data_IF_452680642040
#
_entry.id   IF_452680642040
#
_cell.length_a   1.000
_cell.length_b   1.000
_cell.length_c   1.000
_cell.angle_alpha   90.00
_cell.angle_beta   90.00
_cell.angle_gamma   90.00
#
_symmetry.space_group_name_H-M   'P 1'
#
loop_
_entity.id
_entity.type
_entity.pdbx_description
1 polymer ?
#
# COMPACT_ATOMS: atom_id res chain seq x y z
N UNK A 1 10.98 26.63 1.45
CA UNK A 1 12.01 25.54 0.49
C UNK A 1 11.39 25.59 -0.67
N UNK A 2 12.52 26.01 -1.70
CA UNK A 2 11.98 26.00 -3.33
C UNK A 2 12.40 24.46 -3.88
N UNK A 3 11.67 23.81 -4.37
CA UNK A 3 11.35 22.69 -5.18
C UNK A 3 11.71 22.86 -6.45
N UNK A 4 12.66 22.65 -7.49
CA UNK A 4 12.10 23.19 -8.42
C UNK A 4 12.66 22.04 -9.45
N UNK A 5 12.40 20.78 -10.33
CA UNK A 5 12.42 19.97 -11.26
C UNK A 5 12.85 18.59 -10.16
N UNK A 6 12.68 18.82 -9.05
CA UNK A 6 12.93 17.11 -8.24
C UNK A 6 11.44 16.74 -7.90
N UNK A 7 12.00 15.65 -7.57
CA UNK A 7 10.38 14.69 -7.50
C UNK A 7 9.41 14.72 -6.82
N UNK A 8 9.65 15.91 -5.72
CA UNK A 8 8.48 15.90 -4.78
C UNK A 8 7.54 16.98 -5.76
N UNK A 9 7.24 17.41 -6.92
CA UNK A 9 6.50 18.62 -7.69
C UNK A 9 5.93 17.43 -8.94
N UNK A 10 6.81 16.46 -9.23
CA UNK A 10 6.69 15.55 -10.55
C UNK A 10 5.05 15.00 -9.91
N UNK A 11 3.97 14.64 -10.88
CA UNK A 11 2.78 13.89 -10.68
C UNK A 11 2.67 12.22 -10.94
N UNK A 12 3.94 12.09 -12.06
CA UNK A 12 3.96 10.60 -12.36
C UNK A 12 4.56 9.66 -11.43
N UNK A 13 5.27 10.08 -10.17
CA UNK A 13 5.57 9.21 -9.32
C UNK A 13 5.02 8.73 -8.00
N UNK A 14 4.94 8.08 -7.34
CA UNK A 14 3.59 7.82 -6.25
C UNK A 14 4.01 8.26 -5.51
N UNK A 15 2.90 8.83 -4.54
CA UNK A 15 2.90 9.36 -3.57
C UNK A 15 3.96 10.06 -2.44
N UNK A 16 4.63 8.37 -1.80
CA UNK A 16 5.26 7.73 -1.17
C UNK A 16 6.28 8.65 -1.29
N UNK A 17 7.18 8.76 -2.69
CA UNK A 17 8.16 9.52 -3.03
C UNK A 17 8.41 11.02 -3.06
N UNK A 18 7.45 11.72 -3.13
CA UNK A 18 7.11 12.95 -2.80
C UNK A 18 7.33 13.38 -0.91
N UNK A 19 6.50 12.32 -0.48
CA UNK A 19 6.23 12.84 0.64
C UNK A 19 7.93 12.26 1.45
N UNK A 20 8.79 11.69 1.23
CA UNK A 20 10.03 11.13 1.60
C UNK A 20 10.98 12.28 1.64
N UNK A 21 10.65 12.32 0.13
CA UNK A 21 11.90 13.56 0.12
C UNK A 21 11.78 14.93 0.32
N UNK A 22 9.97 15.22 0.72
CA UNK A 22 10.16 16.84 1.18
C UNK A 22 10.39 16.49 2.96
N UNK A 23 10.33 15.59 3.43
CA UNK A 23 10.63 15.02 5.17
C UNK A 23 11.93 15.30 5.06
N UNK A 24 12.90 14.12 4.15
CA UNK A 24 14.59 14.14 3.91
C UNK A 24 15.07 15.41 3.68
N UNK A 25 14.21 16.38 3.08
CA UNK A 25 15.18 17.52 2.87
C UNK A 25 14.54 18.67 4.28
N UNK A 26 13.51 18.82 4.84
CA UNK A 26 13.02 19.35 5.67
C UNK A 26 14.41 19.10 7.08
N UNK A 27 14.65 17.78 7.06
CA UNK A 27 15.32 17.30 8.37
C UNK A 27 16.85 17.78 7.28
N UNK A 28 17.42 17.69 6.54
CA UNK A 28 18.83 17.93 6.09
C UNK A 28 19.03 19.40 5.79
N UNK A 29 18.03 20.51 5.73
CA UNK A 29 17.92 21.60 5.27
C UNK A 29 17.72 22.36 6.53
N UNK A 30 16.47 22.48 6.90
CA UNK A 30 15.93 23.02 7.87
C UNK A 30 16.88 22.31 9.37
N UNK A 31 16.39 21.55 10.10
CA UNK A 31 16.81 21.19 11.52
C UNK A 31 18.21 20.74 10.99
N UNK A 32 18.71 20.50 9.97
CA UNK A 32 20.50 20.12 10.01
C UNK A 32 20.97 18.82 10.24
N UNK A 33 20.03 17.85 10.46
CA UNK A 33 19.92 16.34 11.25
C UNK A 33 20.11 15.85 9.98
N UNK A 34 21.34 15.32 9.14
CA UNK A 34 21.65 14.23 8.13
C UNK A 34 21.33 13.14 8.74
N UNK A 35 21.57 12.78 10.34
CA UNK A 35 21.26 11.41 11.10
C UNK A 35 20.02 10.96 10.60
N UNK A 36 18.59 11.92 11.48
CA UNK A 36 17.66 11.82 12.02
C UNK A 36 16.99 11.25 10.06
N UNK A 37 17.53 12.31 9.06
CA UNK A 37 17.37 12.06 7.56
C UNK A 37 17.09 10.42 7.13
N UNK A 38 18.27 9.72 7.43
CA UNK A 38 18.80 8.49 7.13
C UNK A 38 17.89 7.45 7.86
N UNK A 39 18.15 7.77 9.46
CA UNK A 39 17.05 6.90 10.07
C UNK A 39 15.54 6.80 9.71
N UNK A 40 14.82 7.84 9.49
CA UNK A 40 13.89 8.52 8.61
C UNK A 40 13.77 7.52 7.18
N UNK A 41 14.23 7.23 6.38
CA UNK A 41 14.39 6.73 5.03
C UNK A 41 14.67 5.38 5.53
N UNK A 42 15.12 4.75 6.74
CA UNK A 42 15.11 3.81 7.31
C UNK A 42 14.12 3.00 7.38
N UNK A 43 13.50 3.81 8.08
CA UNK A 43 12.18 3.34 8.73
C UNK A 43 11.37 3.05 7.58
N UNK A 44 10.87 4.35 6.63
CA UNK A 44 10.28 4.09 5.47
C UNK A 44 10.33 3.29 4.44
N UNK A 45 12.04 3.03 4.34
CA UNK A 45 12.04 1.57 3.71
C UNK A 45 11.81 0.06 4.28
N UNK A 46 11.77 0.13 5.73
CA UNK A 46 11.06 -1.15 6.26
C UNK A 46 9.99 -0.82 6.35
N UNK A 47 9.10 -0.08 6.66
CA UNK A 47 7.71 0.08 6.42
C UNK A 47 7.22 -0.48 4.71
N UNK A 48 8.04 0.06 3.88
CA UNK A 48 7.51 -0.82 2.36
C UNK A 48 7.78 -2.20 2.37
N UNK A 49 9.30 -2.76 3.04
CA UNK A 49 9.44 -3.57 2.76
C UNK A 49 8.47 -4.87 3.98
N UNK A 50 8.17 -4.61 4.60
CA UNK A 50 6.85 -5.18 5.73
C UNK A 50 5.74 -4.80 5.59
N UNK A 51 5.41 -4.36 4.16
CA UNK A 51 3.87 -3.99 3.72
C UNK A 51 2.95 -3.33 4.73
N UNK A 52 3.74 -2.37 5.05
CA UNK A 52 2.77 -1.56 6.49
C UNK A 52 2.72 0.10 5.94
N UNK A 53 2.85 -0.14 4.60
CA UNK A 53 2.37 1.49 3.96
C UNK A 53 1.57 1.24 3.01
N UNK A 54 0.72 2.18 3.62
CA UNK A 54 -0.54 2.39 2.71
C UNK A 54 -0.69 2.43 1.05
N UNK A 55 -1.32 1.32 0.60
CA UNK A 55 -1.47 1.26 -0.58
C UNK A 55 -1.89 2.86 -1.80
N UNK A 56 -2.39 3.81 -1.23
CA UNK A 56 -2.54 5.24 -1.78
C UNK A 56 -1.71 5.82 -1.80
N UNK A 57 -0.68 5.24 -0.93
CA UNK A 57 0.74 6.11 -1.27
C UNK A 57 1.37 5.41 -2.51
N UNK A 58 1.28 4.26 -2.66
CA UNK A 58 2.19 3.28 -4.08
C UNK A 58 1.06 3.61 -5.49
N UNK A 59 0.14 4.37 -5.43
CA UNK A 59 -0.54 4.54 -6.38
C UNK A 59 0.08 5.23 -7.64
N UNK A 60 0.95 4.52 -8.92
CA UNK A 60 1.31 5.76 -9.91
C UNK A 60 -0.07 6.06 -10.53
N UNK A 61 0.19 7.21 -10.89
CA UNK A 61 -1.32 7.87 -12.17
C UNK A 61 -0.66 8.36 -13.71
N UNK A 62 -0.95 8.01 -14.67
CA UNK A 62 -0.65 8.22 -15.70
C UNK A 62 -1.50 8.50 -16.70
N UNK A 63 -1.85 9.81 -17.45
CA UNK A 63 -2.38 10.04 -18.20
C UNK A 63 -2.71 8.74 -19.63
N UNK A 64 -4.26 8.77 -20.19
CA UNK A 64 -4.05 8.21 -21.16
C UNK A 64 -4.44 9.04 -22.51
N UNK A 65 -2.86 9.29 -23.31
CA UNK A 65 -3.01 10.47 -24.08
C UNK A 65 -3.91 10.01 -25.71
N UNK A 66 -3.83 8.43 -26.18
CA UNK A 66 -3.72 7.84 -27.03
C UNK A 66 -4.08 6.25 -27.14
N UNK A 67 -4.87 5.68 -28.36
CA UNK A 67 -5.09 4.50 -27.80
C UNK A 67 -4.27 3.52 -28.53
N UNK A 68 -4.38 2.09 -28.04
CA UNK A 68 -3.24 1.21 -27.40
C UNK A 68 -2.58 0.98 -29.20
N UNK A 69 -2.93 1.34 -30.25
CA UNK A 69 -1.79 0.74 -31.64
C UNK A 69 -1.64 2.18 -32.19
N UNK A 70 -1.77 3.59 -31.21
CA UNK A 70 -1.03 4.22 -31.52
C UNK A 70 0.15 4.84 -31.26
N UNK A 71 0.39 4.16 -29.98
CA UNK A 71 1.84 4.02 -28.84
C UNK A 71 2.47 3.03 -29.31
N UNK A 72 3.77 3.57 -29.68
CA UNK A 72 4.95 2.70 -30.65
C UNK A 72 5.82 1.65 -29.88
N UNK A 73 5.22 1.87 -28.26
CA UNK A 73 5.62 0.80 -27.80
C UNK A 73 4.64 0.48 -26.00
N UNK A 74 4.72 -0.88 -25.90
CA UNK A 74 3.56 -1.53 -24.59
C UNK A 74 3.91 -0.41 -23.61
N UNK A 75 2.63 0.64 -23.00
CA UNK A 75 3.04 1.01 -21.72
C UNK A 75 2.03 0.31 -20.83
N UNK A 76 2.28 0.45 -19.48
CA UNK A 76 1.88 -0.02 -18.41
C UNK A 76 0.13 0.26 -18.22
N UNK A 77 -0.16 1.30 -17.98
CA UNK A 77 -1.26 2.60 -18.06
C UNK A 77 -2.26 1.96 -19.06
N UNK A 78 -1.83 1.79 -20.57
CA UNK A 78 -2.58 1.16 -21.65
C UNK A 78 -2.72 0.02 -21.44
N UNK A 79 -2.04 -1.20 -21.07
CA UNK A 79 -2.58 -2.38 -21.13
C UNK A 79 -3.30 -2.54 -19.91
N UNK A 80 -3.32 -1.88 -18.41
CA UNK A 80 -4.32 -1.76 -18.14
C UNK A 80 -5.76 -1.50 -18.24
N UNK A 81 -6.09 -0.09 -18.77
CA UNK A 81 -6.81 0.41 -19.50
C UNK A 81 -7.57 -0.81 -20.23
N UNK A 82 -6.97 -1.06 -21.43
CA UNK A 82 -7.56 -2.23 -22.41
C UNK A 82 -7.97 -3.65 -21.45
N UNK A 83 -7.31 -4.07 -19.97
CA UNK A 83 -7.94 -5.24 -19.23
C UNK A 83 -8.83 -4.77 -18.72
N UNK A 84 -8.95 -3.46 -18.01
CA UNK A 84 -10.38 -3.47 -17.42
C UNK A 84 -11.34 -3.23 -18.18
N UNK A 85 -11.08 -2.57 -19.09
CA UNK A 85 -12.07 -2.54 -20.36
C UNK A 85 -12.63 -4.10 -20.83
N UNK A 86 -11.75 -5.17 -21.22
CA UNK A 86 -11.98 -6.41 -20.77
C UNK A 86 -12.97 -7.20 -19.98
N UNK A 87 -12.66 -6.69 -18.53
CA UNK A 87 -13.05 -7.09 -17.11
C UNK A 87 -14.66 -6.59 -16.97
N UNK A 88 -14.67 -5.07 -17.07
CA UNK A 88 -15.93 -4.38 -16.98
C UNK A 88 -16.14 -3.49 -17.86
N UNK A 89 -16.81 -2.56 -19.26
CA UNK A 89 -16.33 -1.98 -19.85
C UNK A 89 -17.13 -0.80 -18.63
N UNK A 90 -17.62 -0.65 -17.91
CA UNK A 90 -18.58 0.37 -17.40
C UNK A 90 -17.19 1.53 -16.77
N UNK A 91 -16.75 0.85 -16.26
CA UNK A 91 -15.15 1.26 -14.93
C UNK A 91 -14.38 1.29 -15.97
N UNK A 92 -14.17 1.11 -17.09
CA UNK A 92 -13.24 1.30 -17.93
C UNK A 92 -12.45 2.81 -17.81
N UNK A 93 -11.03 3.40 -18.22
CA UNK A 93 -10.77 4.88 -18.22
C UNK A 93 -10.84 4.99 -19.62
N UNK A 94 -11.08 6.68 -20.02
CA UNK A 94 -11.63 6.91 -21.25
C UNK A 94 -10.37 7.36 -21.52
N UNK A 95 -10.26 8.03 -23.21
CA UNK A 95 -8.77 8.98 -23.41
C UNK A 95 -8.77 10.01 -22.78
N UNK A 96 -8.10 10.74 -22.45
CA UNK A 96 -7.68 11.97 -21.82
C UNK A 96 -7.70 11.92 -20.24
N UNK A 97 -8.32 10.39 -19.93
CA UNK A 97 -8.68 10.13 -18.34
C UNK A 97 -7.25 9.87 -17.75
N UNK A 98 -6.92 10.20 -15.95
CA UNK A 98 -5.79 9.99 -15.49
C UNK A 98 -5.80 7.98 -15.16
N UNK A 99 -4.91 7.14 -15.47
CA UNK A 99 -5.14 5.87 -14.97
C UNK A 99 -4.07 5.50 -14.12
N UNK A 100 -4.84 5.32 -12.85
CA UNK A 100 -4.26 4.95 -11.41
C UNK A 100 -3.96 3.53 -11.48
N UNK A 101 -2.47 2.94 -11.46
CA UNK A 101 -2.42 2.00 -11.21
C UNK A 101 -1.26 1.44 -10.06
N UNK A 102 -0.85 0.53 -9.72
CA UNK A 102 -0.18 -0.34 -9.03
C UNK A 102 0.80 -1.62 -9.25
N UNK A 103 1.97 -1.92 -9.26
CA UNK A 103 2.69 -2.53 -9.67
C UNK A 103 2.61 -3.61 -8.62
N UNK A 104 2.11 -4.86 -9.19
CA UNK A 104 1.74 -6.07 -8.55
C UNK A 104 2.99 -7.04 -8.41
N UNK A 105 3.16 -7.90 -7.65
CA UNK A 105 4.00 -8.79 -7.49
C UNK A 105 4.53 -9.86 -8.86
N UNK A 106 5.37 -10.15 -9.51
CA UNK A 106 5.23 -11.41 -10.13
C UNK A 106 6.59 -11.72 -10.32
N UNK A 107 6.63 -13.35 -11.35
CA UNK A 107 7.74 -13.82 -11.43
C UNK A 107 9.04 -13.04 -12.22
N UNK A 108 10.02 -13.44 -11.61
CA UNK A 108 11.26 -12.50 -12.24
C UNK A 108 11.54 -12.21 -13.98
N UNK A 109 11.57 -11.36 -14.54
CA UNK A 109 11.66 -10.91 -15.70
C UNK A 109 10.55 -10.80 -16.83
N UNK A 110 9.30 -10.43 -15.62
CA UNK A 110 7.95 -10.51 -16.15
C UNK A 110 8.18 -8.75 -16.08
N UNK A 111 7.56 -8.26 -17.68
CA UNK A 111 7.92 -6.94 -18.03
C UNK A 111 6.93 -5.68 -16.81
N UNK A 112 7.42 -4.68 -16.64
CA UNK A 112 6.42 -3.82 -15.57
C UNK A 112 5.29 -3.71 -16.37
N UNK A 113 4.68 -3.65 -17.94
CA UNK A 113 4.12 -3.19 -18.56
C UNK A 113 2.50 -4.51 -18.12
N UNK A 114 3.27 -5.88 -17.92
CA UNK A 114 1.87 -6.53 -17.72
C UNK A 114 1.99 -6.67 -15.91
N UNK A 115 2.82 -6.26 -15.25
CA UNK A 115 2.90 -6.20 -13.75
C UNK A 115 1.33 -4.71 -12.80
N UNK A 116 1.30 -4.30 -14.03
CA UNK A 116 -0.33 -3.47 -13.62
C UNK A 116 -1.28 -3.78 -13.44
N UNK A 117 -2.02 -3.63 -12.23
CA UNK A 117 -3.28 -3.56 -11.88
C UNK A 117 -4.08 -2.59 -11.23
N UNK A 118 -5.24 -2.62 -11.02
CA UNK A 118 -6.23 -1.30 -10.42
C UNK A 118 -5.89 -1.46 -8.99
N UNK A 119 -6.04 -0.44 -8.29
CA UNK A 119 -5.80 -0.34 -6.46
C UNK A 119 -7.18 -1.13 -6.13
N UNK A 120 -7.82 -0.58 -6.09
CA UNK A 120 -9.01 -1.12 -6.39
C UNK A 120 -9.38 -2.93 -6.17
N UNK A 121 -8.90 -3.40 -7.79
CA UNK A 121 -8.93 -4.63 -7.95
C UNK A 121 -7.94 -5.58 -6.90
N UNK A 122 -6.49 -4.73 -6.55
CA UNK A 122 -5.75 -5.50 -5.97
C UNK A 122 -6.05 -5.54 -4.53
N UNK A 123 -6.79 -4.29 -3.94
CA UNK A 123 -7.23 -4.26 -1.96
C UNK A 123 -8.53 -5.60 -2.22
N UNK A 124 -9.38 -5.99 -2.73
CA UNK A 124 -10.35 -6.85 -3.07
C UNK A 124 -9.52 -7.88 -2.97
N UNK A 125 -8.58 -8.52 -3.70
CA UNK A 125 -8.18 -9.76 -4.16
C UNK A 125 -6.75 -10.00 -2.90
N UNK A 126 -6.49 -9.02 -2.61
CA UNK A 126 -5.19 -9.43 -1.84
C UNK A 126 -4.07 -9.33 -2.38
N UNK A 127 -3.84 -8.89 -3.50
CA UNK A 127 -2.49 -9.00 -4.50
C UNK A 127 -1.73 -8.24 -4.17
N UNK A 128 -0.20 -9.66 -3.73
CA UNK A 128 0.83 -8.91 -2.98
C UNK A 128 1.43 -7.79 -4.08
N UNK A 129 2.39 -6.68 -3.60
CA UNK A 129 2.47 -5.78 -4.10
C UNK A 129 3.61 -5.91 -4.39
N UNK A 130 4.87 -5.47 -5.75
CA UNK A 130 6.53 -5.78 -5.60
C UNK A 130 6.96 -4.46 -5.20
N UNK A 131 7.17 -4.77 -3.62
CA UNK A 131 8.37 -3.90 -2.54
C UNK A 131 9.29 -3.56 -3.41
N UNK A 132 10.09 -4.84 -3.82
CA UNK A 132 11.48 -4.35 -4.77
C UNK A 132 11.21 -3.36 -5.54
N UNK A 133 10.19 -3.62 -6.38
CA UNK A 133 10.22 -2.66 -7.92
C UNK A 133 10.42 -0.58 -7.04
N UNK A 134 9.39 -0.24 -6.06
CA UNK A 134 9.05 0.61 -5.04
C UNK A 134 10.47 1.07 -4.54
N UNK A 135 11.11 -0.06 -4.25
CA UNK A 135 12.20 0.23 -3.33
C UNK A 135 12.92 0.87 -4.83
N UNK A 136 13.46 -0.23 -6.02
CA UNK A 136 14.63 0.09 -6.75
C UNK A 136 14.29 1.48 -7.71
N UNK A 137 12.94 1.31 -8.42
CA UNK A 137 12.61 2.26 -9.64
C UNK A 137 12.49 3.69 -9.06
N UNK A 138 11.64 3.31 -7.76
CA UNK A 138 10.76 5.28 -7.59
C UNK A 138 11.62 5.40 -6.77
N UNK A 139 12.10 4.40 -5.26
CA UNK A 139 12.80 5.22 -4.02
C UNK A 139 14.13 5.42 -4.27
N UNK A 140 15.18 4.59 -5.02
CA UNK A 140 16.59 4.56 -4.91
C UNK A 140 16.95 5.91 -5.49
N UNK A 141 16.71 5.82 -6.99
CA UNK A 141 17.06 7.15 -7.57
C UNK A 141 17.22 8.56 -7.03
N UNK A 142 15.85 9.07 -6.34
CA UNK A 142 16.10 9.98 -5.90
C UNK A 142 16.17 10.68 -4.26
N UNK A 143 16.48 9.25 -3.65
CA UNK A 143 16.87 9.56 -2.49
C UNK A 143 18.78 9.54 -2.43
N UNK A 144 19.40 8.76 -3.51
CA UNK A 144 20.89 8.68 -3.83
C UNK A 144 21.17 9.97 -4.35
N UNK A 145 20.31 10.61 -5.72
CA UNK A 145 20.66 11.78 -5.78
C UNK A 145 20.43 12.98 -4.80
N UNK A 146 20.18 13.24 -3.54
CA UNK A 146 19.78 14.25 -2.47
C UNK A 146 20.72 13.60 -1.78
N UNK A 147 21.16 12.41 -1.36
CA UNK A 147 22.35 12.14 -0.23
C UNK A 147 23.99 12.08 -0.30
N UNK A 148 23.96 11.39 -2.22
CA UNK A 148 25.25 11.40 -2.12
C UNK A 148 26.03 12.69 -2.12
N UNK A 149 25.52 13.79 -2.22
CA UNK A 149 26.31 15.18 -2.22
C UNK A 149 27.09 15.32 -0.49
N UNK A 150 25.87 14.64 -0.05
CA UNK A 150 26.12 15.18 1.77
C UNK A 150 27.30 13.97 2.25
N UNK A 151 26.99 12.71 1.59
CA UNK A 151 27.61 11.53 2.44
C UNK A 151 28.55 10.76 1.48
N UNK A 152 28.75 11.18 0.19
CA UNK A 152 29.39 10.21 -0.54
C UNK A 152 28.67 9.08 -1.39
N UNK A 153 29.18 9.23 -2.69
CA UNK A 153 28.54 8.06 -3.71
C UNK A 153 28.65 6.37 -3.14
N UNK A 154 29.59 6.18 -2.70
CA UNK A 154 29.86 4.65 -2.37
C UNK A 154 28.72 4.78 -0.62
N UNK A 155 28.85 5.72 -0.08
CA UNK A 155 28.32 5.70 1.54
C UNK A 155 26.72 5.59 1.36
N UNK A 156 26.72 6.54 0.52
CA UNK A 156 25.02 6.79 0.37
C UNK A 156 24.06 5.55 0.05
N UNK A 157 24.91 5.03 -1.16
CA UNK A 157 23.99 3.20 -1.34
C UNK A 157 24.15 2.26 -0.07
N UNK A 158 25.45 2.27 -0.20
CA UNK A 158 25.19 1.22 1.14
C UNK A 158 24.49 1.27 2.81
N UNK A 159 24.43 2.78 3.33
CA UNK A 159 23.72 3.01 4.24
C UNK A 159 22.54 3.22 4.07
N UNK A 160 21.86 3.79 2.96
CA UNK A 160 20.42 3.42 2.71
C UNK A 160 19.59 2.42 2.24
N UNK A 161 20.38 1.60 1.31
CA UNK A 161 19.52 0.35 0.38
C UNK A 161 19.88 -1.12 1.06
N UNK A 162 20.97 -0.77 1.78
CA UNK A 162 21.72 -2.18 2.15
C UNK A 162 21.86 -2.18 3.99
N UNK A 163 20.74 -3.08 4.77
CA UNK A 163 21.03 -2.91 6.00
C UNK A 163 20.07 -3.90 6.88
N UNK A 164 19.77 -3.69 8.19
CA UNK A 164 19.39 -4.42 8.36
C UNK A 164 17.72 -4.36 8.34
N UNK A 165 17.38 -3.32 8.45
CA UNK A 165 16.03 -2.69 7.95
C UNK A 165 15.24 -3.14 6.22
N UNK A 166 16.32 -3.74 5.83
CA UNK A 166 16.14 -4.38 4.07
C UNK A 166 15.73 -5.37 4.37
N UNK A 167 16.33 -6.62 5.23
CA UNK A 167 16.54 -7.99 5.83
C UNK A 167 14.86 -8.45 5.32
N UNK A 168 13.95 -8.06 6.56
CA UNK A 168 12.69 -8.37 7.19
C UNK A 168 11.80 -8.19 5.72
N UNK A 169 11.23 -8.96 5.21
CA UNK A 169 10.67 -9.03 4.25
C UNK A 169 8.86 -9.54 4.23
N UNK A 170 7.69 -8.83 4.40
CA UNK A 170 6.49 -9.72 4.66
C UNK A 170 5.72 -9.99 3.20
N UNK A 171 5.44 -11.51 2.86
CA UNK A 171 4.82 -11.87 1.94
C UNK A 171 3.31 -11.97 2.03
N UNK A 172 2.45 -11.35 1.36
CA UNK A 172 1.31 -11.74 1.33
C UNK A 172 0.73 -12.87 0.36
N UNK A 173 -0.09 -13.49 0.42
CA UNK A 173 -0.63 -14.30 0.06
C UNK A 173 -1.77 -13.72 -1.39
N UNK A 174 -1.98 -13.53 -2.34
CA UNK A 174 -2.81 -13.55 -3.62
C UNK A 174 -3.97 -14.59 -3.05
N UNK A 175 -5.12 -14.27 -3.18
CA UNK A 175 -6.78 -14.83 -3.15
C UNK A 175 -6.89 -15.47 -4.83
N UNK A 176 -5.85 -15.00 -5.99
CA UNK A 176 -6.41 -14.95 -7.06
C UNK A 176 -4.76 -15.99 -7.29
N UNK A 177 -5.46 -16.91 -8.32
CA UNK A 177 -4.37 -17.88 -8.65
C UNK A 177 -5.00 -19.29 -8.52
N UNK A 178 -4.49 -20.37 -9.99
CA UNK A 178 -4.84 -21.84 -9.72
C UNK A 178 -4.67 -22.46 -8.49
N UNK A 179 -3.50 -22.11 -7.99
CA UNK A 179 -3.26 -22.93 -6.52
C UNK A 179 -3.66 -22.22 -5.06
N UNK A 180 -4.07 -20.96 -5.18
CA UNK A 180 -5.15 -20.14 -4.26
C UNK A 180 -6.24 -20.56 -3.98
N UNK A 181 -6.88 -21.34 -5.27
CA UNK A 181 -7.82 -21.76 -5.04
C UNK A 181 -8.21 -23.21 -3.99
N UNK A 182 -7.18 -23.73 -4.08
CA UNK A 182 -6.88 -24.96 -3.24
C UNK A 182 -6.68 -24.97 -2.46
N UNK A 183 -6.01 -23.95 -1.49
CA UNK A 183 -5.38 -23.81 -0.47
C UNK A 183 -6.00 -23.57 0.96
N UNK A 184 -6.16 -24.86 1.87
CA UNK A 184 -7.46 -24.24 2.96
C UNK A 184 -6.41 -23.25 3.76
N UNK A 185 -6.84 -22.02 4.02
CA UNK A 185 -6.46 -21.28 5.22
C UNK A 185 -7.16 -22.27 6.71
N UNK A 186 -5.91 -22.70 7.51
CA UNK A 186 -5.98 -23.29 8.76
C UNK A 186 -6.26 -22.14 9.95
N UNK A 187 -6.35 -22.53 10.42
CA UNK A 187 -6.75 -21.37 11.94
C UNK A 187 -5.26 -21.32 12.82
N UNK A 188 -4.72 -19.86 13.36
CA UNK A 188 -3.64 -19.63 13.94
C UNK A 188 -3.64 -19.33 14.54
N UNK A 189 -3.50 -19.30 16.29
CA UNK A 189 -3.28 -19.10 17.65
C UNK A 189 -2.83 -17.51 17.58
N UNK A 190 -3.60 -16.65 17.74
CA UNK A 190 -3.21 -15.11 18.05
C UNK A 190 -2.13 -14.37 18.65
N UNK A 191 -1.71 -14.97 19.74
CA UNK A 191 -0.58 -15.07 19.76
C UNK A 191 0.48 -15.42 19.72
N UNK A 192 0.38 -16.63 19.78
CA UNK A 192 2.25 -17.25 19.10
C UNK A 192 2.24 -17.79 17.35
N UNK A 193 1.38 -17.60 17.40
CA UNK A 193 1.31 -18.12 15.40
C UNK A 193 1.14 -19.61 15.22
N UNK A 194 1.04 -20.50 16.19
CA UNK A 194 0.74 -21.88 16.25
C UNK A 194 -0.68 -22.59 15.27
N UNK A 195 -0.43 -23.27 14.23
CA UNK A 195 -1.41 -23.57 13.66
C UNK A 195 -2.68 -24.44 14.37
N UNK A 196 -4.08 -24.13 14.67
CA UNK A 196 -5.23 -24.67 15.62
C UNK A 196 -5.48 -26.05 14.61
N UNK A 197 -5.81 -26.58 15.49
CA UNK A 197 -7.11 -27.72 14.69
C UNK A 197 -8.16 -27.56 14.61
N UNK A 198 -8.67 -26.65 15.62
CA UNK A 198 -9.89 -26.37 16.26
C UNK A 198 -10.20 -24.55 15.48
N UNK A 199 -11.42 -24.08 15.71
CA UNK A 199 -11.83 -22.28 15.30
C UNK A 199 -11.55 -21.51 16.46
N UNK A 200 -11.26 -22.15 17.35
CA UNK A 200 -10.70 -21.08 18.56
C UNK A 200 -9.95 -19.90 18.62
N UNK A 201 -9.42 -18.98 19.67
CA UNK A 201 -9.09 -18.03 19.10
C UNK A 201 -7.23 -18.24 19.39
N UNK A 202 -7.07 -18.94 20.53
CA UNK A 202 -5.89 -19.31 21.16
C UNK A 202 -5.55 -20.30 21.49
N UNK A 203 -4.04 -20.63 21.70
CA UNK A 203 -4.25 -22.31 22.27
C UNK A 203 -3.72 -22.36 23.43
N UNK A 204 -3.68 -23.43 24.01
CA UNK A 204 -3.25 -24.21 25.48
C UNK A 204 -2.42 -23.51 26.39
N UNK A 205 -1.45 -22.79 25.32
CA UNK A 205 -0.35 -22.07 26.10
C UNK A 205 -0.93 -20.69 26.45
N UNK A 206 -2.01 -20.24 25.09
CA UNK A 206 -1.92 -18.96 25.42
C UNK A 206 -3.30 -18.20 26.14
N UNK A 207 -3.44 -19.50 26.24
CA UNK A 207 -5.26 -19.35 27.25
C UNK A 207 -5.11 -18.33 28.29
N UNK A 208 -3.62 -18.50 29.08
CA UNK A 208 -3.77 -17.41 30.09
C UNK A 208 -3.29 -16.24 30.10
N UNK A 209 -3.60 -15.55 28.88
CA UNK A 209 -3.46 -14.29 28.83
C UNK A 209 -4.42 -13.79 27.04
N UNK A 210 -5.40 -14.76 27.53
CA UNK A 210 -6.07 -14.90 26.41
C UNK A 210 -6.99 -13.55 26.93
N UNK A 211 -7.20 -12.80 28.08
CA UNK A 211 -7.73 -11.27 28.47
C UNK A 211 -7.09 -10.13 27.92
N UNK A 212 -5.70 -10.11 28.40
CA UNK A 212 -4.54 -9.60 27.65
C UNK A 212 -4.67 -9.71 26.05
N UNK A 213 -4.60 -10.37 25.04
CA UNK A 213 -4.98 -10.69 23.88
C UNK A 213 -6.03 -9.55 23.21
N UNK A 214 -7.23 -10.36 23.76
CA UNK A 214 -8.67 -9.67 23.94
C UNK A 214 -8.67 -8.36 23.53
N UNK A 215 -7.88 -7.63 24.75
CA UNK A 215 -8.09 -5.74 24.87
C UNK A 215 -7.15 -5.91 24.21
N UNK A 216 -6.20 -6.59 23.39
CA UNK A 216 -5.09 -5.47 22.81
C UNK A 216 -5.74 -5.59 21.20
N UNK A 217 -6.67 -6.49 20.73
CA UNK A 217 -7.67 -6.61 19.44
C UNK A 217 -8.59 -5.68 19.67
N UNK A 218 -9.23 -5.65 20.59
CA UNK A 218 -10.77 -4.95 20.56
C UNK A 218 -10.12 -2.98 20.50
N UNK A 219 -9.07 -3.02 21.23
CA UNK A 219 -8.04 -1.34 21.09
C UNK A 219 -7.75 -1.49 19.71
N UNK A 220 -7.53 -2.48 18.84
CA UNK A 220 -7.39 -1.61 17.60
C UNK A 220 -8.63 -1.72 16.74
N UNK A 221 -9.63 -2.41 16.73
CA UNK A 221 -10.79 -2.79 16.03
C UNK A 221 -11.41 -0.74 16.32
N UNK A 222 -11.41 -0.41 18.11
CA UNK A 222 -12.00 0.65 18.35
C UNK A 222 -11.16 1.75 17.33
N UNK A 223 -9.94 1.71 17.09
CA UNK A 223 -8.84 2.37 16.27
C UNK A 223 -9.41 2.58 14.92
N UNK A 224 -9.70 1.67 14.25
CA UNK A 224 -10.17 1.02 12.74
C UNK A 224 -11.54 1.88 12.50
N UNK A 225 -12.58 1.91 13.66
CA UNK A 225 -13.82 2.13 13.91
C UNK A 225 -13.57 3.61 13.81
N UNK A 226 -13.16 4.25 14.56
CA UNK A 226 -12.75 5.83 14.55
C UNK A 226 -12.29 6.39 13.44
N UNK A 227 -11.39 5.36 12.27
CA UNK A 227 -10.65 6.21 11.62
C UNK A 227 -11.87 5.68 10.02
N UNK A 228 -12.62 4.82 10.34
CA UNK A 228 -14.07 4.59 9.33
C UNK A 228 -15.01 5.37 9.37
N UNK A 229 -15.31 5.34 11.15
CA UNK A 229 -16.31 6.93 11.00
C UNK A 229 -15.75 8.11 10.12
N UNK A 230 -14.57 8.33 10.42
CA UNK A 230 -14.13 10.13 10.19
C UNK A 230 -14.37 10.30 8.54
N UNK A 231 -13.87 9.04 7.85
CA UNK A 231 -13.35 9.02 6.32
C UNK A 231 -14.61 8.78 5.88
N UNK A 232 -15.64 8.67 6.42
CA UNK A 232 -16.59 8.23 5.51
C UNK A 232 -17.71 9.26 5.80
N UNK A 233 -18.15 9.69 6.96
CA UNK A 233 -18.65 10.94 7.69
C UNK A 233 -18.00 12.43 6.75
N UNK A 234 -16.81 12.15 6.66
CA UNK A 234 -16.34 13.45 5.07
C UNK A 234 -16.54 13.12 3.69
N UNK A 235 -16.75 11.97 3.77
CA UNK A 235 -17.22 11.65 2.31
C UNK A 235 -18.65 12.23 1.66
N UNK A 236 -19.57 12.37 3.12
CA UNK A 236 -21.10 12.73 3.28
C UNK A 236 -21.19 13.93 3.12
N UNK A 237 -19.96 14.82 3.60
CA UNK A 237 -19.98 16.20 3.33
C UNK A 237 -19.46 16.84 2.26
N UNK A 238 -18.10 16.00 1.72
CA UNK A 238 -18.46 16.50 0.58
C UNK A 238 -18.86 16.20 -0.50
N UNK A 239 -19.75 15.41 -0.23
CA UNK A 239 -20.96 15.17 -1.52
C UNK A 239 -22.27 16.05 -1.17
N UNK A 240 -22.38 16.58 0.40
CA UNK A 240 -23.37 17.22 0.41
C UNK A 240 -24.99 17.05 0.64
N UNK A 241 -25.03 16.00 1.32
CA UNK A 241 -26.31 14.77 1.44
C UNK A 241 -26.10 13.93 2.57
N UNK A 242 -26.76 13.69 3.39
CA UNK A 242 -26.43 12.92 4.40
C UNK A 242 -27.42 11.67 3.82
N UNK A 243 -28.35 11.93 3.37
CA UNK A 243 -29.52 10.69 2.97
C UNK A 243 -29.35 9.94 1.42
N UNK A 244 -28.26 10.29 1.05
CA UNK A 244 -28.38 9.47 -0.60
C UNK A 244 -26.68 8.67 0.11
N UNK A 245 -26.93 7.85 -1.08
CA UNK A 245 -25.42 6.79 -1.06
C UNK A 245 -24.37 7.81 -2.06
N UNK A 246 -22.75 7.57 -1.36
CA UNK A 246 -21.69 8.36 -1.82
C UNK A 246 -21.28 7.62 -2.56
N UNK A 247 -21.73 7.85 -3.73
CA UNK A 247 -21.28 6.76 -5.34
C UNK A 247 -20.10 7.65 -6.07
N UNK A 248 -19.24 8.08 -5.14
CA UNK A 248 -17.73 9.05 -5.36
C UNK A 248 -17.08 8.25 -5.94
N UNK A 249 -16.31 8.51 -7.36
CA UNK A 249 -15.47 7.28 -8.14
C UNK A 249 -13.84 8.55 -8.00
N UNK A 250 -13.94 9.78 -7.23
CA UNK A 250 -12.80 10.59 -7.34
C UNK A 250 -11.31 9.68 -7.51
N UNK A 251 -10.00 9.58 -8.51
CA UNK A 251 -9.23 8.81 -7.83
C UNK A 251 -8.06 9.32 -7.18
N UNK A 252 -7.91 10.75 -7.53
CA UNK A 252 -7.43 12.10 -6.88
C UNK A 252 -7.66 12.02 -5.66
N UNK A 253 -8.76 12.12 -4.74
CA UNK A 253 -9.13 11.88 -4.06
C UNK A 253 -8.37 10.94 -2.51
N UNK A 254 -7.29 11.67 -2.04
CA UNK A 254 -6.40 10.57 -0.74
C UNK A 254 -7.57 9.88 -0.13
N UNK A 255 -8.90 10.45 0.23
CA UNK A 255 -9.55 9.42 1.23
C UNK A 255 -10.44 7.94 0.15
N UNK A 256 -10.20 8.33 -1.36
CA UNK A 256 -11.02 7.37 -1.92
C UNK A 256 -10.71 5.71 -1.79
N UNK A 257 -9.15 5.32 -1.95
CA UNK A 257 -8.50 4.37 -1.32
C UNK A 257 -8.20 3.91 0.14
N UNK A 258 -8.18 4.64 0.62
CA UNK A 258 -8.30 4.91 2.64
C UNK A 258 -9.32 4.19 2.86
N UNK A 259 -10.44 4.34 2.15
CA UNK A 259 -11.95 4.32 2.88
C UNK A 259 -12.13 2.67 2.68
N UNK A 260 -11.96 2.29 1.08
CA UNK A 260 -11.90 1.23 0.82
C UNK A 260 -11.02 0.10 1.86
N UNK A 261 -9.69 0.71 1.61
CA UNK A 261 -8.80 0.15 2.43
C UNK A 261 -9.89 -0.50 4.15
N UNK A 262 -9.81 0.61 5.31
CA UNK A 262 -10.48 0.74 6.23
C UNK A 262 -11.58 -0.43 6.32
N UNK A 263 -12.10 -0.30 5.30
CA UNK A 263 -13.78 -0.89 5.47
C UNK A 263 -13.03 -2.22 5.41
N UNK A 264 -11.86 -2.51 4.82
CA UNK A 264 -11.56 -4.12 4.69
C UNK A 264 -10.73 -4.25 5.99
N UNK A 265 -9.87 -3.61 6.39
CA UNK A 265 -8.86 -3.82 7.83
C UNK A 265 -9.90 -3.83 8.73
N UNK A 266 -11.06 -3.70 8.71
CA UNK A 266 -12.22 -3.65 9.62
C UNK A 266 -12.93 -4.81 9.52
N UNK A 267 -13.32 -5.13 8.49
CA UNK A 267 -14.16 -6.46 8.13
C UNK A 267 -13.12 -7.68 8.46
N UNK A 268 -11.76 -7.91 8.53
CA UNK A 268 -10.53 -8.70 9.02
C UNK A 268 -10.73 -8.66 10.34
N UNK A 269 -10.60 -7.50 10.72
CA UNK A 269 -10.23 -7.43 12.33
C UNK A 269 -11.17 -7.98 12.99
N UNK A 270 -12.43 -7.36 12.79
CA UNK A 270 -14.44 -7.98 13.37
C UNK A 270 -14.00 -9.43 13.20
N UNK A 271 -13.75 -10.05 12.15
CA UNK A 271 -13.74 -11.62 11.79
C UNK A 271 -12.71 -12.31 12.66
N UNK A 272 -11.91 -11.75 13.35
CA UNK A 272 -10.42 -12.24 13.83
C UNK A 272 -11.27 -11.94 15.49
N UNK A 273 -11.86 -10.96 16.09
CA UNK A 273 -12.27 -10.83 17.50
C UNK A 273 -13.64 -11.97 17.81
N UNK A 274 -14.29 -12.31 16.55
CA UNK A 274 -15.34 -13.04 16.39
C UNK A 274 -14.83 -14.81 16.65
N UNK A 275 -13.62 -14.79 16.67
CA UNK A 275 -13.01 -16.31 17.12
C UNK A 275 -12.92 -16.07 18.71
N UNK A 276 -12.76 -14.80 19.71
CA UNK A 276 -13.27 -14.96 20.89
C UNK A 276 -14.34 -15.22 21.19
N UNK A 277 -14.98 -16.90 21.81
CA UNK A 277 -16.45 -16.86 21.84
C UNK A 277 -16.45 -16.02 23.18
N UNK A 278 -17.14 -14.84 23.22
CA UNK A 278 -17.52 -14.04 24.24
C UNK A 278 -18.77 -14.45 24.72
N UNK A 279 -19.20 -15.26 25.29
CA UNK A 279 -20.83 -15.58 25.75
C UNK A 279 -20.94 -14.66 27.06
N UNK A 280 -21.47 -13.19 26.45
CA UNK A 280 -22.14 -12.09 27.09
C UNK A 280 -23.18 -12.59 28.08
#
# INVERSE_FOLDING_TARGET
>A
MDCKGIETVRRDNAPIVAHLINTCLKLLLIERNPQGAIEYTQQVISDLLCNRIDISQLVITKELTKTDEEYAGKQAHVELASRMQKRDPGSAPKLGDRVPYVIIAAPKGTAAYLKSEDPIYVLENNIPIDTQYYLENQLSKPLLRIFEPILGENKAASVLLKGEHTRTKTVVMSKVGGLSAFTKKKSTCIGCKVPLNDTGAVCSHCKPKESELYQKEICQVQVLEERFSRLWTQCQRCQGSLHEDVLCTNRDCPIFYMRKKIQKDLQEQDALLARFQVSW
#
